data_IF_779212726918
#
_entry.id   IF_779212726918
#
_cell.length_a   1.000
_cell.length_b   1.000
_cell.length_c   1.000
_cell.angle_alpha   90.00
_cell.angle_beta   90.00
_cell.angle_gamma   90.00
#
_symmetry.space_group_name_H-M   'P 1'
#
loop_
_entity.id
_entity.type
_entity.pdbx_description
1 polymer ?
#
# COMPACT_ATOMS: atom_id res chain seq x y z
N UNK A 1 8.61 -32.56 -2.58
CA UNK A 1 9.25 -31.20 -1.47
C UNK A 1 7.81 -30.86 -0.20
N UNK A 2 8.30 -30.34 0.61
CA UNK A 2 7.34 -29.80 1.82
C UNK A 2 8.05 -28.06 1.12
N UNK A 3 6.45 -27.94 0.73
CA UNK A 3 6.45 -26.42 0.72
C UNK A 3 6.43 -25.67 2.09
N UNK A 4 7.37 -24.63 2.47
CA UNK A 4 7.13 -23.48 3.40
C UNK A 4 5.99 -23.12 3.58
N UNK A 5 6.13 -23.01 4.89
CA UNK A 5 4.35 -22.35 5.14
C UNK A 5 4.39 -20.73 4.64
N UNK A 6 3.52 -20.65 4.08
CA UNK A 6 3.07 -18.81 3.66
C UNK A 6 3.75 -17.98 4.84
N UNK A 7 3.54 -18.32 6.33
CA UNK A 7 4.16 -17.09 6.94
C UNK A 7 5.46 -17.24 7.04
N UNK A 8 5.92 -18.40 6.88
CA UNK A 8 7.74 -18.41 7.12
C UNK A 8 8.34 -17.72 5.77
N UNK A 9 7.58 -18.16 4.51
CA UNK A 9 7.96 -17.16 3.62
C UNK A 9 8.00 -15.85 3.22
N UNK A 10 6.73 -15.50 4.28
CA UNK A 10 6.89 -14.10 4.34
C UNK A 10 8.08 -13.60 5.57
N UNK A 11 8.04 -14.22 6.26
CA UNK A 11 9.43 -13.42 7.05
C UNK A 11 10.55 -13.84 6.35
N UNK A 12 11.17 -14.98 5.42
CA UNK A 12 11.80 -15.28 4.85
C UNK A 12 12.50 -13.88 3.98
N UNK A 13 11.09 -13.52 3.08
CA UNK A 13 11.63 -12.17 2.07
C UNK A 13 11.66 -11.38 2.88
N UNK A 14 11.25 -10.94 4.13
CA UNK A 14 11.39 -9.40 4.73
C UNK A 14 12.18 -9.75 5.30
N UNK A 15 12.74 -10.72 5.75
CA UNK A 15 15.16 -10.65 6.11
C UNK A 15 15.62 -10.66 4.24
N UNK A 16 15.03 -11.07 3.90
CA UNK A 16 16.04 -11.05 2.34
C UNK A 16 16.04 -9.34 1.84
N UNK A 17 14.36 -8.56 2.00
CA UNK A 17 14.90 -7.14 1.71
C UNK A 17 14.97 -6.07 2.51
N UNK A 18 15.01 -6.70 3.83
CA UNK A 18 15.89 -5.66 4.82
C UNK A 18 17.93 -5.83 4.55
N UNK A 19 18.31 -7.14 4.19
CA UNK A 19 19.81 -7.58 3.47
C UNK A 19 19.69 -7.21 2.51
N UNK A 20 18.85 -6.73 1.66
CA UNK A 20 19.24 -6.05 0.57
C UNK A 20 19.33 -4.57 0.88
N UNK A 21 18.13 -3.96 1.33
CA UNK A 21 18.46 -2.67 2.18
C UNK A 21 19.90 -2.40 2.79
N UNK A 22 19.99 -2.96 3.22
CA UNK A 22 21.57 -2.66 3.90
C UNK A 22 22.41 -3.00 3.05
N UNK A 23 22.75 -3.84 2.18
CA UNK A 23 23.77 -3.75 1.22
C UNK A 23 23.65 -2.96 0.30
N UNK A 24 22.47 -1.99 0.11
CA UNK A 24 22.38 -0.95 -0.84
C UNK A 24 22.42 0.73 0.13
N UNK A 25 22.53 0.14 0.99
CA UNK A 25 22.42 2.37 1.53
C UNK A 25 23.52 2.98 1.53
N UNK A 26 23.49 4.03 1.59
CA UNK A 26 25.02 4.97 1.46
C UNK A 26 25.85 4.61 2.66
N UNK A 27 25.55 4.64 3.68
CA UNK A 27 26.80 5.28 5.01
C UNK A 27 27.67 3.85 5.34
N UNK A 28 28.62 4.20 5.53
CA UNK A 28 29.63 3.50 6.37
C UNK A 28 29.49 3.42 7.18
N UNK A 29 29.48 2.09 8.16
CA UNK A 29 29.81 2.55 9.67
C UNK A 29 29.40 0.95 10.44
N UNK A 30 29.10 0.88 11.54
CA UNK A 30 28.25 -0.08 12.29
C UNK A 30 26.70 -0.36 12.24
N UNK A 31 26.20 -1.54 12.03
CA UNK A 31 25.19 -1.96 11.69
C UNK A 31 23.89 -1.41 12.09
N UNK A 32 23.71 -1.15 13.21
CA UNK A 32 22.97 -0.15 14.05
C UNK A 32 22.74 1.54 13.16
N UNK A 33 23.86 2.02 13.25
CA UNK A 33 23.81 3.02 12.58
C UNK A 33 23.69 3.11 11.19
N UNK A 34 23.79 1.96 10.40
CA UNK A 34 23.37 1.82 9.10
C UNK A 34 21.45 1.58 9.47
N UNK A 35 20.95 0.77 10.64
CA UNK A 35 19.95 0.55 10.22
C UNK A 35 19.15 1.84 10.20
N UNK A 36 19.58 2.47 11.08
CA UNK A 36 18.34 3.55 11.94
C UNK A 36 18.66 5.26 10.41
N UNK A 37 19.70 4.46 9.59
CA UNK A 37 19.15 5.62 8.52
C UNK A 37 18.24 5.45 7.58
N UNK A 38 16.87 4.08 7.55
CA UNK A 38 15.88 3.78 7.43
C UNK A 38 14.81 4.72 8.27
N UNK A 39 15.22 5.32 9.02
CA UNK A 39 14.17 6.67 9.64
C UNK A 39 14.60 8.17 9.18
N UNK A 40 13.82 8.26 8.31
CA UNK A 40 13.95 10.03 7.21
C UNK A 40 12.72 10.33 7.04
N UNK A 41 12.47 11.77 6.86
CA UNK A 41 11.27 12.24 6.60
C UNK A 41 10.15 12.53 7.64
N UNK A 42 9.35 11.40 6.36
CA UNK A 42 8.07 11.55 7.76
C UNK A 42 7.67 10.40 8.60
N UNK A 43 9.40 9.43 8.76
CA UNK A 43 9.21 9.14 10.27
C UNK A 43 9.58 9.90 11.32
N UNK A 44 9.96 11.21 11.31
CA UNK A 44 9.62 12.67 12.45
C UNK A 44 8.62 12.59 12.96
N UNK A 45 7.68 13.16 11.68
CA UNK A 45 6.31 13.27 12.19
C UNK A 45 5.54 11.67 12.82
N UNK A 46 6.27 10.43 12.60
CA UNK A 46 5.78 9.56 13.33
C UNK A 46 6.60 9.44 15.15
N UNK A 47 7.59 9.84 14.71
CA UNK A 47 8.32 9.69 16.00
C UNK A 47 7.80 10.74 17.06
N UNK A 48 7.49 12.22 16.79
CA UNK A 48 7.08 13.49 17.14
C UNK A 48 5.64 12.58 17.73
N UNK A 49 4.57 11.57 17.13
CA UNK A 49 3.28 11.22 17.98
C UNK A 49 3.40 10.12 18.76
N UNK A 50 4.61 9.46 18.44
CA UNK A 50 4.92 8.68 19.21
C UNK A 50 5.23 9.36 20.64
N UNK A 51 6.17 10.53 20.29
CA UNK A 51 6.72 10.88 21.89
C UNK A 51 5.70 11.72 22.41
N UNK A 52 5.41 12.79 21.89
CA UNK A 52 4.20 13.46 22.20
C UNK A 52 2.71 13.54 22.23
N UNK A 53 2.51 12.37 21.28
CA UNK A 53 0.93 12.48 20.67
C UNK A 53 0.60 13.34 19.89
N UNK A 54 -0.47 13.72 19.46
CA UNK A 54 -0.88 14.58 18.40
C UNK A 54 -1.12 16.01 18.95
N UNK A 55 -0.42 16.60 18.26
CA UNK A 55 -0.60 18.52 18.14
C UNK A 55 -0.74 19.06 17.27
N UNK A 56 -1.31 20.31 17.23
CA UNK A 56 -1.20 21.33 15.86
C UNK A 56 -0.55 22.18 15.90
N UNK A 57 0.72 22.54 16.51
CA UNK A 57 1.31 23.60 16.54
C UNK A 57 2.57 23.49 17.20
N UNK A 58 2.95 22.08 17.06
CA UNK A 58 4.48 21.64 17.33
C UNK A 58 5.18 21.05 16.09
N UNK A 59 6.49 21.83 16.18
CA UNK A 59 7.32 21.12 14.26
C UNK A 59 7.51 19.70 15.16
N UNK A 60 8.01 19.15 13.80
CA UNK A 60 8.76 17.97 14.34
C UNK A 60 9.90 18.13 14.94
N UNK A 61 10.45 16.59 15.99
CA UNK A 61 11.92 17.19 16.36
C UNK A 61 13.50 17.36 15.00
N UNK A 62 14.26 17.89 15.12
CA UNK A 62 14.98 18.87 14.28
C UNK A 62 14.56 19.59 13.20
N UNK A 63 13.61 19.51 12.96
CA UNK A 63 13.08 20.61 12.03
C UNK A 63 12.71 21.96 12.57
N UNK A 64 13.25 22.79 11.50
CA UNK A 64 12.81 24.67 11.81
C UNK A 64 11.56 24.56 12.04
N UNK A 65 10.35 25.72 12.77
CA UNK A 65 9.57 25.94 13.13
C UNK A 65 8.88 25.35 11.89
N UNK A 66 7.87 24.83 11.72
CA UNK A 66 6.65 24.49 10.81
C UNK A 66 5.39 24.93 10.77
N UNK A 67 4.56 25.72 10.05
CA UNK A 67 3.32 26.07 10.28
C UNK A 67 2.69 24.63 10.20
N UNK A 68 2.90 23.64 10.04
CA UNK A 68 2.33 22.31 10.17
C UNK A 68 2.05 21.18 11.17
N UNK A 69 1.16 20.38 11.31
CA UNK A 69 0.94 20.02 12.49
C UNK A 69 1.16 17.88 12.19
N UNK A 70 1.69 17.50 13.10
CA UNK A 70 1.39 15.73 13.22
C UNK A 70 0.11 15.25 13.00
N UNK A 71 -0.94 16.18 12.98
CA UNK A 71 -2.48 15.85 12.93
C UNK A 71 -2.61 15.45 11.21
N UNK A 72 -1.68 15.74 10.25
CA UNK A 72 -1.49 15.23 8.54
C UNK A 72 -1.27 13.65 8.85
N UNK A 73 -1.09 13.11 9.63
CA UNK A 73 -0.78 11.45 9.90
C UNK A 73 -1.39 10.71 10.56
N UNK A 74 -1.86 9.08 10.16
CA UNK A 74 -3.09 8.32 10.86
C UNK A 74 -2.44 7.43 11.69
N UNK A 75 -3.56 7.44 12.65
CA UNK A 75 -3.13 6.45 13.84
C UNK A 75 -2.54 5.56 13.91
N UNK A 76 -3.20 4.50 12.83
CA UNK A 76 -2.27 3.07 13.54
C UNK A 76 -1.24 2.89 13.88
N UNK A 77 -0.50 3.00 12.26
CA UNK A 77 1.28 3.17 12.97
C UNK A 77 2.22 3.42 13.88
N UNK A 78 2.12 5.20 14.61
CA UNK A 78 2.25 5.36 15.22
C UNK A 78 1.79 4.63 16.47
N UNK A 79 0.33 4.37 16.67
CA UNK A 79 -0.02 3.69 17.86
C UNK A 79 0.87 2.10 18.21
N UNK A 80 0.66 1.15 17.05
CA UNK A 80 1.59 0.36 16.89
C UNK A 80 2.70 0.49 17.60
N UNK A 81 3.59 1.12 16.81
CA UNK A 81 5.54 1.46 17.21
C UNK A 81 5.25 2.11 18.93
N UNK A 82 4.13 3.12 19.27
CA UNK A 82 3.96 3.35 20.85
C UNK A 82 3.91 1.77 21.13
N UNK A 83 3.17 1.00 20.90
CA UNK A 83 3.11 0.00 21.78
C UNK A 83 4.56 -0.97 21.95
N UNK A 84 5.04 -0.81 20.75
CA UNK A 84 6.47 -1.85 21.39
C UNK A 84 7.30 -0.75 21.86
N UNK A 85 7.11 0.82 21.93
CA UNK A 85 7.89 1.61 22.51
C UNK A 85 7.97 1.29 24.01
N UNK A 86 6.41 1.44 24.38
CA UNK A 86 6.25 1.86 26.17
C UNK A 86 6.08 -0.02 26.51
N UNK A 87 5.48 -1.01 25.46
CA UNK A 87 5.42 -1.94 25.62
C UNK A 87 6.92 -3.07 25.70
N UNK A 88 7.57 -2.87 25.08
CA UNK A 88 8.82 -3.65 25.17
C UNK A 88 10.27 -2.90 25.38
N UNK A 89 10.06 -1.33 25.71
CA UNK A 89 10.97 -0.58 25.72
C UNK A 89 11.81 -0.02 25.04
N UNK A 90 11.47 -0.56 23.79
CA UNK A 90 12.43 0.14 22.45
C UNK A 90 12.09 1.73 22.19
N UNK A 91 13.77 2.10 21.81
CA UNK A 91 14.02 3.32 21.54
C UNK A 91 13.02 3.57 20.01
N UNK A 92 12.21 5.04 19.78
CA UNK A 92 11.28 5.61 19.32
C UNK A 92 11.69 5.07 17.63
N UNK A 93 12.81 4.92 17.44
CA UNK A 93 13.41 5.05 15.54
C UNK A 93 13.01 3.24 15.96
N UNK A 94 14.00 2.88 17.01
CA UNK A 94 13.66 1.24 16.61
C UNK A 94 12.65 0.45 16.68
N UNK A 95 11.48 1.16 17.48
CA UNK A 95 10.27 0.60 17.11
C UNK A 95 9.19 1.09 15.82
N UNK A 96 9.85 2.45 15.36
CA UNK A 96 8.60 2.65 13.93
C UNK A 96 9.52 1.85 13.21
N UNK A 97 10.84 1.38 13.39
CA UNK A 97 11.60 0.14 11.90
C UNK A 97 10.97 -1.24 12.22
N UNK A 98 11.10 -1.53 13.87
CA UNK A 98 9.89 -3.11 13.90
C UNK A 98 8.87 -2.73 13.46
N UNK A 99 8.18 -2.07 14.02
CA UNK A 99 6.45 -1.80 13.72
C UNK A 99 6.17 -1.87 11.97
N UNK A 100 7.07 -1.25 11.28
CA UNK A 100 7.57 -1.03 9.89
C UNK A 100 7.32 -2.70 9.17
N UNK A 101 8.34 -3.40 9.79
CA UNK A 101 9.23 -4.71 8.91
C UNK A 101 8.46 -5.74 9.73
N UNK A 102 7.79 -6.24 11.02
CA UNK A 102 6.78 -6.64 11.69
C UNK A 102 5.50 -6.70 10.88
N UNK A 103 5.05 -5.47 10.14
CA UNK A 103 3.62 -5.23 9.33
C UNK A 103 4.05 -5.79 7.49
N UNK A 104 5.43 -5.68 7.14
CA UNK A 104 6.06 -6.11 5.90
C UNK A 104 5.68 -7.55 6.03
N UNK A 105 6.19 -8.56 7.12
CA UNK A 105 6.12 -9.96 7.10
C UNK A 105 4.69 -10.34 7.13
N UNK A 106 3.74 -9.43 7.40
CA UNK A 106 2.58 -9.88 7.45
C UNK A 106 1.80 -9.56 6.27
N UNK A 107 2.28 -8.49 5.63
CA UNK A 107 2.05 -7.94 4.35
C UNK A 107 2.41 -9.48 2.97
N UNK A 108 3.97 -9.39 3.28
CA UNK A 108 4.44 -11.33 2.41
C UNK A 108 3.54 -12.23 2.89
N UNK A 109 3.06 -12.40 4.14
CA UNK A 109 2.20 -13.46 4.53
C UNK A 109 0.88 -14.20 3.69
N UNK A 110 -0.08 -12.30 3.66
CA UNK A 110 -0.95 -12.59 3.05
C UNK A 110 -0.31 -12.68 1.56
N UNK A 111 0.28 -12.12 0.97
CA UNK A 111 0.67 -12.38 -0.26
C UNK A 111 0.61 -13.41 -0.94
N UNK A 112 1.75 -14.98 -0.19
CA UNK A 112 1.96 -16.19 0.53
C UNK A 112 0.60 -16.96 0.03
N UNK A 113 0.22 -16.61 1.44
CA UNK A 113 -1.50 -17.17 1.99
C UNK A 113 -2.24 -16.95 0.08
N UNK A 114 -2.29 -16.07 -0.36
CA UNK A 114 -3.14 -15.92 -1.57
C UNK A 114 -2.72 -16.93 -2.35
N UNK A 115 -1.34 -16.43 -3.24
CA UNK A 115 -1.00 -17.32 -3.80
C UNK A 115 -1.00 -18.97 -3.55
N UNK A 116 -1.00 -19.53 -2.24
CA UNK A 116 -1.70 -20.80 -1.75
C UNK A 116 -2.78 -20.78 -1.81
N UNK A 117 -3.69 -19.98 -1.70
CA UNK A 117 -5.19 -20.81 -1.57
C UNK A 117 -5.84 -20.60 -3.28
N UNK A 118 -4.65 -19.87 -4.28
CA UNK A 118 -5.20 -19.53 -5.17
C UNK A 118 -4.47 -20.58 -5.79
N UNK A 119 -3.58 -21.51 -5.62
CA UNK A 119 -2.82 -22.70 -5.80
C UNK A 119 -1.69 -22.34 -7.50
N UNK A 120 -1.32 -21.08 -7.55
CA UNK A 120 -0.29 -20.43 -8.03
C UNK A 120 1.17 -21.14 -7.94
N UNK A 121 1.64 -21.39 -8.97
CA UNK A 121 3.15 -21.85 -8.90
C UNK A 121 4.24 -21.38 -8.25
N UNK A 122 4.96 -22.14 -7.81
CA UNK A 122 5.98 -21.47 -7.00
C UNK A 122 7.00 -20.79 -7.93
N UNK A 123 7.24 -21.06 -9.45
CA UNK A 123 8.30 -19.93 -9.98
C UNK A 123 7.03 -19.12 -10.15
N UNK A 124 5.74 -18.89 -10.71
CA UNK A 124 5.33 -17.80 -10.63
C UNK A 124 4.92 -16.66 -8.76
N UNK A 125 4.97 -17.65 -8.14
CA UNK A 125 5.28 -16.67 -6.67
C UNK A 125 5.98 -15.95 -6.41
N UNK A 126 7.51 -16.58 -7.21
CA UNK A 126 8.70 -16.28 -7.19
C UNK A 126 8.91 -14.42 -8.11
N UNK A 127 8.60 -14.80 -8.99
CA UNK A 127 7.99 -13.90 -9.87
C UNK A 127 7.47 -12.95 -9.66
N UNK A 128 6.05 -12.98 -8.79
CA UNK A 128 5.64 -12.01 -8.01
C UNK A 128 5.64 -10.73 -7.31
N UNK A 129 7.12 -11.94 -6.43
CA UNK A 129 7.87 -11.37 -5.37
C UNK A 129 8.75 -11.06 -5.63
N UNK A 130 9.32 -11.06 -6.53
CA UNK A 130 10.66 -10.30 -7.45
C UNK A 130 10.19 -9.00 -7.99
N UNK A 131 9.03 -8.78 -9.03
CA UNK A 131 8.11 -7.90 -9.23
C UNK A 131 8.12 -6.73 -8.04
N UNK A 132 7.74 -7.20 -6.90
CA UNK A 132 7.22 -6.25 -5.83
C UNK A 132 8.30 -5.87 -5.47
N UNK A 133 9.43 -6.93 -4.87
CA UNK A 133 10.71 -6.13 -4.54
C UNK A 133 11.87 -5.94 -4.80
N UNK A 134 11.53 -5.55 -6.34
CA UNK A 134 12.28 -4.65 -7.79
C UNK A 134 11.66 -3.54 -8.03
N UNK A 135 10.38 -3.38 -7.41
CA UNK A 135 9.38 -2.22 -7.29
C UNK A 135 10.51 -0.77 -6.75
N UNK A 136 11.25 0.14 -7.45
CA UNK A 136 11.71 1.14 -6.76
C UNK A 136 11.63 2.02 -5.07
N UNK A 137 10.16 1.64 -4.92
CA UNK A 137 9.54 2.05 -3.59
C UNK A 137 9.87 0.92 -2.46
N UNK A 138 9.80 -0.37 -2.84
CA UNK A 138 9.97 -1.05 -2.20
C UNK A 138 10.58 -1.10 -0.72
N UNK A 139 11.34 -0.50 -0.74
CA UNK A 139 12.29 -0.30 0.41
C UNK A 139 11.24 0.48 1.95
N UNK A 140 10.30 1.34 0.88
CA UNK A 140 9.41 1.84 2.03
C UNK A 140 8.63 0.75 2.70
N UNK A 141 8.58 -0.79 2.07
CA UNK A 141 7.76 -1.86 3.33
C UNK A 141 8.76 -1.83 4.60
N UNK A 142 10.12 -1.52 4.93
CA UNK A 142 11.14 -1.69 5.85
C UNK A 142 11.71 -0.58 6.59
N UNK A 143 11.36 0.53 5.35
CA UNK A 143 11.64 2.09 6.30
C UNK A 143 10.42 2.13 7.53
N UNK A 144 11.12 3.23 8.43
CA UNK A 144 10.15 4.15 9.25
C UNK A 144 8.87 4.56 8.45
N UNK A 145 8.21 3.90 7.90
CA UNK A 145 6.89 4.21 7.24
C UNK A 145 5.46 3.08 7.29
N UNK A 146 4.52 4.08 6.93
CA UNK A 146 3.44 3.48 7.09
C UNK A 146 3.12 2.04 6.43
N UNK A 147 3.59 2.36 5.24
CA UNK A 147 3.00 1.53 3.57
C UNK A 147 2.75 0.08 3.90
N UNK A 148 4.00 -0.56 4.63
CA UNK A 148 3.80 -2.06 5.16
C UNK A 148 2.55 -2.29 5.95
N UNK A 149 1.97 -0.73 7.13
CA UNK A 149 0.99 -1.81 7.59
C UNK A 149 -0.40 -1.59 7.00
N UNK A 150 -0.29 -0.17 5.78
CA UNK A 150 -1.35 -0.42 5.45
C UNK A 150 -1.77 -1.53 4.41
N UNK A 151 -0.96 -2.03 3.68
CA UNK A 151 -1.04 -3.31 2.73
C UNK A 151 -1.43 -4.40 3.35
N UNK A 152 -0.58 -4.51 4.59
CA UNK A 152 -0.98 -5.85 5.39
C UNK A 152 -2.09 -5.51 5.79
N UNK A 153 -2.75 -4.55 6.30
CA UNK A 153 -4.10 -4.11 6.68
C UNK A 153 -5.70 -4.82 4.88
N UNK A 154 -4.99 -4.08 4.27
CA UNK A 154 -5.29 -4.23 3.03
C UNK A 154 -5.78 -5.84 3.01
N UNK A 155 -4.25 -6.19 2.51
CA UNK A 155 -4.49 -7.58 1.69
C UNK A 155 -5.55 -8.51 3.04
N UNK A 156 -5.33 -8.31 4.37
CA UNK A 156 -5.45 -8.94 5.34
C UNK A 156 -7.01 -9.22 5.33
N UNK A 157 -7.76 -7.73 4.91
CA UNK A 157 -9.00 -7.56 4.84
C UNK A 157 -9.20 -8.16 3.29
N UNK A 158 -8.92 -7.82 2.23
CA UNK A 158 -9.46 -8.66 1.04
C UNK A 158 -9.66 -10.24 1.52
N UNK A 159 -8.30 -10.71 1.89
CA UNK A 159 -8.23 -12.28 2.18
C UNK A 159 -9.25 -12.88 3.32
N UNK A 160 -9.34 -11.99 4.08
CA UNK A 160 -10.62 -12.59 4.96
C UNK A 160 -11.96 -12.78 4.80
N UNK A 161 -12.16 -11.13 3.90
CA UNK A 161 -13.65 -11.44 2.96
C UNK A 161 -13.66 -12.29 2.18
N UNK A 162 -12.48 -13.26 1.06
CA UNK A 162 -12.76 -14.22 0.52
C UNK A 162 -12.88 -15.78 1.56
N UNK A 163 -12.74 -15.96 2.52
CA UNK A 163 -13.49 -16.51 3.69
C UNK A 163 -14.54 -16.66 3.91
N UNK A 164 -15.22 -17.76 4.63
CA UNK A 164 -16.51 -17.96 5.11
C UNK A 164 -16.41 -18.27 6.83
N UNK A 165 -17.04 -17.69 7.08
CA UNK A 165 -17.78 -18.18 8.89
C UNK A 165 -17.22 -16.80 9.56
N UNK A 166 -18.13 -16.69 11.31
CA UNK A 166 -17.71 -15.52 12.03
C UNK A 166 -16.61 -15.24 12.39
N UNK A 167 -15.42 -16.13 12.34
CA UNK A 167 -13.70 -15.83 12.70
C UNK A 167 -13.46 -15.01 11.21
N UNK A 168 -13.66 -15.20 10.37
CA UNK A 168 -13.33 -14.51 8.89
C UNK A 168 -13.77 -13.20 8.79
N UNK A 169 -14.97 -12.70 9.37
CA UNK A 169 -15.79 -11.51 9.12
C UNK A 169 -14.91 -10.60 10.31
N UNK A 170 -14.76 -11.04 11.46
CA UNK A 170 -14.36 -10.36 12.57
C UNK A 170 -12.36 -10.43 11.93
N UNK A 171 -12.03 -11.05 11.49
CA UNK A 171 -10.47 -11.02 10.88
C UNK A 171 -10.70 -9.73 9.90
N UNK A 172 -11.80 -10.03 9.16
CA UNK A 172 -11.74 -9.07 7.53
C UNK A 172 -12.46 -7.63 8.56
N UNK A 173 -12.89 -7.82 9.50
CA UNK A 173 -13.30 -5.87 10.48
C UNK A 173 -11.98 -5.59 11.22
N UNK A 174 -11.62 -6.26 11.39
CA UNK A 174 -9.82 -5.87 12.18
C UNK A 174 -9.13 -5.52 11.37
N UNK A 175 -8.56 -5.79 10.11
CA UNK A 175 -7.56 -5.74 9.08
C UNK A 175 -8.78 -3.97 8.21
N UNK A 176 -9.69 -4.29 8.19
CA UNK A 176 -10.54 -2.94 7.43
C UNK A 176 -10.57 -2.11 8.59
N UNK A 177 -10.47 -1.88 10.13
CA UNK A 177 -10.45 -1.17 11.03
C UNK A 177 -8.12 -0.25 10.78
N UNK A 178 -7.98 -1.40 10.78
CA UNK A 178 -6.56 -0.99 10.94
C UNK A 178 -6.23 -0.71 9.77
N UNK A 179 -6.46 -1.25 8.42
CA UNK A 179 -6.13 -0.11 6.79
C UNK A 179 -6.62 1.51 6.68
N UNK A 180 -7.95 1.64 7.45
CA UNK A 180 -8.60 2.92 7.52
C UNK A 180 -8.12 3.45 8.77
N UNK A 181 -7.74 3.13 9.52
CA UNK A 181 -6.43 3.58 10.48
C UNK A 181 -5.83 3.97 10.31
N UNK A 182 -4.44 3.60 8.99
CA UNK A 182 -3.18 3.83 8.29
C UNK A 182 -3.37 4.91 7.65
N UNK A 183 -3.98 4.91 7.09
CA UNK A 183 -4.31 6.01 5.72
C UNK A 183 -5.78 6.19 5.23
N UNK A 184 -5.49 7.31 4.69
CA UNK A 184 -7.08 8.26 4.15
C UNK A 184 -8.00 7.00 3.10
N UNK A 185 -7.14 6.79 2.12
CA UNK A 185 -7.38 5.73 1.33
C UNK A 185 -7.79 4.35 1.42
N UNK A 186 -8.02 3.83 2.86
CA UNK A 186 -8.41 2.85 3.81
C UNK A 186 -9.93 3.22 3.45
N UNK A 187 -10.57 4.37 3.79
CA UNK A 187 -11.52 4.35 3.82
C UNK A 187 -12.55 4.02 2.60
N UNK A 188 -12.28 4.40 1.46
CA UNK A 188 -12.72 4.01 0.04
C UNK A 188 -12.75 2.19 -0.18
N UNK A 189 -11.80 2.32 -0.19
CA UNK A 189 -11.02 0.61 0.11
C UNK A 189 -11.98 -0.36 1.14
N UNK A 190 -12.50 0.11 1.95
CA UNK A 190 -13.37 -0.72 2.74
C UNK A 190 -14.51 -0.94 1.88
N UNK A 191 -14.91 -0.86 0.90
CA UNK A 191 -16.10 -0.80 -0.07
C UNK A 191 -15.99 -2.44 -0.86
N UNK A 192 -14.96 -2.62 -0.66
CA UNK A 192 -14.51 -3.65 -1.09
C UNK A 192 -15.37 -5.64 -1.09
N UNK A 193 -15.85 -5.78 -0.19
CA UNK A 193 -17.05 -6.39 -0.13
C UNK A 193 -18.14 -6.15 -0.77
N UNK A 194 -18.90 -5.13 -0.42
CA UNK A 194 -20.33 -5.00 -1.66
C UNK A 194 -19.70 -4.26 -3.15
N UNK A 195 -18.17 -4.05 -3.50
CA UNK A 195 -18.21 -3.83 -4.88
C UNK A 195 -17.71 -5.12 -5.45
N UNK A 196 -17.35 -6.12 -4.63
CA UNK A 196 -17.00 -7.92 -5.13
C UNK A 196 -18.42 -8.28 -5.33
N UNK A 197 -19.38 -8.43 -4.62
CA UNK A 197 -20.93 -8.74 -4.36
C UNK A 197 -21.44 -7.79 -5.49
N UNK A 198 -21.38 -7.00 -6.28
CA UNK A 198 -21.52 -6.34 -7.19
C UNK A 198 -21.34 -6.85 -8.03
N UNK A 199 -20.23 -7.02 -8.86
CA UNK A 199 -19.56 -7.63 -9.87
C UNK A 199 -20.15 -8.86 -9.81
N UNK A 200 -20.11 -9.70 -8.77
CA UNK A 200 -20.67 -11.19 -9.09
C UNK A 200 -21.88 -11.29 -9.32
N UNK A 201 -22.80 -10.76 -8.73
CA UNK A 201 -24.27 -10.64 -9.12
C UNK A 201 -24.78 -9.46 -10.53
N UNK A 202 -23.90 -8.52 -10.93
CA UNK A 202 -24.12 -8.34 -12.17
C UNK A 202 -25.44 -7.19 -11.80
N UNK A 203 -26.72 -7.17 -13.11
CA UNK A 203 -28.03 -6.50 -13.08
C UNK A 203 -28.76 -7.13 -11.91
N UNK A 204 -28.54 -8.19 -11.58
CA UNK A 204 -29.26 -8.40 -10.01
C UNK A 204 -29.77 -7.65 -9.32
N UNK A 205 -28.65 -7.02 -8.85
CA UNK A 205 -28.63 -5.70 -7.99
C UNK A 205 -30.01 -4.62 -7.99
N UNK A 206 -30.02 -4.34 -9.14
CA UNK A 206 -30.24 -3.22 -10.43
C UNK A 206 -32.08 -3.77 -10.18
N UNK A 207 -32.41 -5.01 -10.25
CA UNK A 207 -33.75 -5.18 -10.01
C UNK A 207 -34.40 -5.63 -9.24
N UNK A 208 -33.28 -6.49 -7.67
CA UNK A 208 -33.99 -6.00 -6.89
C UNK A 208 -33.09 -5.76 -5.44
N UNK A 209 -32.67 -4.74 -5.58
CA UNK A 209 -31.94 -3.89 -4.56
C UNK A 209 -32.07 -4.54 -3.05
N UNK A 210 -33.63 -4.84 -2.76
CA UNK A 210 -33.90 -4.47 -1.17
C UNK A 210 -33.46 -6.22 -0.69
N UNK A 211 -33.66 -7.09 -2.04
CA UNK A 211 -33.20 -8.41 -1.52
C UNK A 211 -31.60 -8.44 -1.70
N UNK A 212 -30.75 -8.00 -2.18
CA UNK A 212 -29.21 -8.17 -2.53
C UNK A 212 -28.88 -7.21 -1.37
N UNK A 213 -29.33 -6.01 -0.69
CA UNK A 213 -29.13 -5.43 0.59
C UNK A 213 -29.35 -6.49 1.54
N UNK A 214 -30.35 -7.47 1.47
CA UNK A 214 -30.50 -8.11 3.02
C UNK A 214 -29.59 -9.66 2.39
N UNK A 215 -29.23 -9.98 1.53
CA UNK A 215 -28.33 -11.02 1.11
C UNK A 215 -26.97 -10.37 1.45
N UNK A 216 -26.49 -9.45 0.95
CA UNK A 216 -25.42 -8.74 1.47
C UNK A 216 -24.89 -7.96 3.05
N UNK A 217 -25.72 -7.96 3.82
CA UNK A 217 -26.07 -7.68 5.14
C UNK A 217 -24.77 -7.52 5.66
N UNK A 218 -24.31 -8.79 5.50
CA UNK A 218 -22.62 -8.70 6.35
C UNK A 218 -21.81 -8.39 5.97
N UNK A 219 -21.46 -8.15 4.85
CA UNK A 219 -21.00 -7.41 3.82
C UNK A 219 -20.71 -6.09 4.20
N UNK A 220 -21.70 -5.47 3.82
CA UNK A 220 -21.80 -4.23 4.75
C UNK A 220 -21.73 -3.37 6.11
N UNK A 221 -21.99 -4.45 6.92
CA UNK A 221 -21.56 -4.40 8.55
C UNK A 221 -20.10 -4.90 8.18
N UNK A 222 -19.31 -5.21 7.44
CA UNK A 222 -17.78 -5.11 7.10
C UNK A 222 -17.37 -4.50 6.92
N UNK A 223 -17.69 -3.70 6.12
CA UNK A 223 -17.73 -2.21 5.08
C UNK A 223 -17.76 -0.98 6.55
N UNK A 224 -18.92 -1.08 6.97
CA UNK A 224 -18.83 -0.06 8.28
C UNK A 224 -18.31 -0.17 9.19
N UNK A 225 -18.00 -1.11 9.91
CA UNK A 225 -17.13 -1.36 10.93
C UNK A 225 -15.68 -1.09 10.57
N UNK A 226 -15.45 -1.72 8.93
CA UNK A 226 -13.98 -0.83 8.53
C UNK A 226 -13.36 0.34 8.78
N UNK A 227 -14.43 1.27 8.39
CA UNK A 227 -14.22 2.67 8.38
C UNK A 227 -13.88 3.13 9.53
N UNK A 228 -14.33 2.30 10.70
CA UNK A 228 -13.96 3.01 12.19
C UNK A 228 -12.91 3.32 12.53
N UNK A 229 -12.14 3.18 11.96
CA UNK A 229 -10.14 3.13 12.32
C UNK A 229 -10.43 5.19 11.73
N UNK A 230 -10.38 5.21 10.72
CA UNK A 230 -10.47 6.54 10.42
C UNK A 230 -11.66 7.24 10.68
N UNK A 231 -13.03 6.68 11.20
CA UNK A 231 -13.69 7.92 12.07
C UNK A 231 -13.59 7.76 13.10
N UNK A 232 -13.15 7.02 13.85
CA UNK A 232 -12.18 7.54 15.33
C UNK A 232 -11.24 8.54 15.56
N UNK A 233 -10.51 8.30 14.64
CA UNK A 233 -9.46 9.63 14.27
C UNK A 233 -10.38 11.24 13.83
N UNK A 234 -11.19 11.30 13.20
CA UNK A 234 -12.16 12.33 12.78
C UNK A 234 -12.70 12.90 14.12
N UNK A 235 -13.10 11.73 15.28
CA UNK A 235 -14.14 12.36 16.11
C UNK A 235 -13.13 12.64 16.94
N UNK A 236 -11.84 11.65 17.54
CA UNK A 236 -10.74 12.34 18.05
C UNK A 236 -10.88 14.22 17.67
N UNK A 237 -10.02 14.12 16.33
CA UNK A 237 -10.45 15.50 15.92
C UNK A 237 -11.37 16.42 16.33
N UNK A 238 -12.28 16.20 16.45
CA UNK A 238 -13.68 16.85 16.79
C UNK A 238 -13.68 17.26 18.32
N UNK A 239 -13.49 15.84 19.15
CA UNK A 239 -13.52 16.24 20.53
C UNK A 239 -12.14 17.18 20.91
N UNK A 240 -10.89 16.99 20.14
CA UNK A 240 -9.84 17.43 20.89
C UNK A 240 -9.52 19.25 20.27
N UNK A 241 -10.31 19.24 19.22
CA UNK A 241 -9.83 21.15 18.34
C UNK A 241 -11.44 21.39 17.54
N UNK A 242 -11.96 20.74 17.72
CA UNK A 242 -13.96 21.27 17.27
C UNK A 242 -13.75 21.24 15.77
N UNK A 243 -12.70 20.11 15.49
CA UNK A 243 -12.72 20.01 13.73
C UNK A 243 -11.96 18.85 13.15
N UNK A 244 -13.47 17.78 12.77
CA UNK A 244 -13.38 16.56 12.34
C UNK A 244 -12.42 16.29 10.95
N UNK A 245 -12.66 17.69 10.50
CA UNK A 245 -11.58 17.77 9.14
C UNK A 245 -10.07 18.12 9.28
N UNK A 246 -9.73 18.25 10.74
CA UNK A 246 -8.43 18.95 10.92
C UNK A 246 -7.30 17.85 10.18
N UNK A 247 -7.37 16.66 9.99
CA UNK A 247 -6.76 16.08 8.75
C UNK A 247 -6.26 17.20 7.26
N UNK A 248 -7.17 17.39 6.80
CA UNK A 248 -7.35 17.97 5.77
C UNK A 248 -7.22 19.26 5.96
N UNK A 249 -7.58 20.03 6.52
CA UNK A 249 -6.78 21.58 6.98
C UNK A 249 -5.30 21.66 7.40
N UNK A 250 -4.55 20.14 8.19
CA UNK A 250 -3.22 20.24 7.78
C UNK A 250 -2.54 20.03 6.50
N UNK A 251 -3.31 19.18 5.78
CA UNK A 251 -2.51 18.63 4.61
C UNK A 251 -2.63 20.25 3.72
N UNK A 252 -3.42 20.89 3.65
CA UNK A 252 -3.71 22.27 3.40
C UNK A 252 -2.53 22.80 3.42
N UNK A 253 -2.43 23.46 5.10
CA UNK A 253 -1.57 24.14 5.81
C UNK A 253 -0.11 23.85 5.18
N UNK A 254 0.02 22.54 5.67
CA UNK A 254 1.27 22.45 5.68
C UNK A 254 2.41 21.66 4.32
N UNK A 255 1.75 21.29 3.54
CA UNK A 255 1.84 20.67 2.67
C UNK A 255 1.37 21.36 1.21
N UNK A 256 0.60 22.13 1.22
CA UNK A 256 0.20 22.49 -0.29
C UNK A 256 -1.34 21.87 -0.81
N UNK A 257 -1.57 20.83 -0.22
CA UNK A 257 -2.31 19.47 -0.42
C UNK A 257 -3.98 20.23 -1.19
N UNK A 258 -4.04 20.41 -2.25
CA UNK A 258 -5.31 20.81 -2.61
C UNK A 258 -5.72 20.04 -3.40
N UNK A 259 -6.93 19.10 -3.21
CA UNK A 259 -7.12 18.16 -4.16
C UNK A 259 -7.53 18.20 -5.54
N UNK A 260 -7.29 18.00 -6.67
CA UNK A 260 -7.55 17.84 -7.98
C UNK A 260 -7.90 16.66 -8.67
N UNK A 261 -9.10 16.72 -8.48
CA UNK A 261 -9.95 15.43 -8.88
C UNK A 261 -9.96 15.30 -10.37
N UNK A 262 -9.53 16.04 -11.18
CA UNK A 262 -9.53 16.04 -12.65
C UNK A 262 -7.94 15.70 -13.25
N UNK A 263 -7.21 15.48 -12.02
CA UNK A 263 -5.28 15.77 -12.64
C UNK A 263 -5.45 14.47 -13.86
N UNK A 264 -5.66 12.93 -12.95
CA UNK A 264 -5.41 11.93 -13.92
C UNK A 264 -5.89 12.14 -15.35
N UNK A 265 -7.45 13.19 -15.93
CA UNK A 265 -7.27 13.53 -16.69
C UNK A 265 -6.63 14.58 -17.87
N UNK A 266 -5.36 15.16 -17.06
CA UNK A 266 -4.68 16.04 -17.22
C UNK A 266 -3.20 15.47 -18.17
N UNK A 267 -2.68 15.76 -19.71
CA UNK A 267 -1.71 14.67 -19.97
C UNK A 267 -0.41 15.63 -19.90
N UNK A 268 -0.66 16.67 -18.96
CA UNK A 268 0.87 17.38 -18.73
C UNK A 268 0.82 17.15 -17.13
N UNK A 269 -0.31 16.10 -16.43
CA UNK A 269 0.40 14.82 -15.05
C UNK A 269 1.03 13.67 -15.90
N UNK A 270 1.11 13.54 -16.95
CA UNK A 270 1.69 12.14 -17.26
C UNK A 270 3.46 12.37 -17.64
N UNK A 271 4.57 11.65 -17.43
CA UNK A 271 5.84 11.71 -17.75
C UNK A 271 5.77 10.35 -18.53
N UNK A 272 6.19 10.53 -20.24
CA UNK A 272 6.12 8.91 -20.84
C UNK A 272 7.25 8.90 -21.00
N UNK A 273 8.61 9.40 -20.96
CA UNK A 273 9.67 9.11 -21.55
C UNK A 273 10.62 9.00 -20.07
N UNK A 274 11.55 8.35 -19.81
CA UNK A 274 11.94 7.86 -18.63
C UNK A 274 13.29 8.92 -18.03
N UNK A 275 12.89 9.44 -17.06
CA UNK A 275 12.76 10.40 -16.03
C UNK A 275 14.40 10.54 -15.60
N UNK A 276 15.23 11.23 -15.31
CA UNK A 276 16.61 11.77 -14.73
C UNK A 276 16.12 11.28 -13.42
N UNK A 277 17.69 10.47 -13.23
CA UNK A 277 17.58 9.37 -11.79
C UNK A 277 17.61 10.44 -10.50
N UNK A 278 17.86 12.00 -10.43
CA UNK A 278 18.58 12.86 -9.25
C UNK A 278 17.33 13.82 -10.10
N UNK A 279 16.08 13.21 -10.33
CA UNK A 279 14.94 14.50 -10.54
C UNK A 279 13.77 13.80 -10.10
N UNK A 280 13.31 13.29 -8.44
CA UNK A 280 12.26 13.09 -7.72
C UNK A 280 10.68 13.13 -8.30
N UNK A 281 10.34 14.32 -8.85
CA UNK A 281 9.32 14.79 -9.42
C UNK A 281 9.18 13.99 -10.52
N UNK A 282 10.42 14.14 -11.30
CA UNK A 282 10.11 13.52 -12.78
C UNK A 282 10.30 12.03 -12.25
N UNK A 283 10.49 11.57 -11.69
CA UNK A 283 10.59 9.78 -11.09
C UNK A 283 8.52 9.54 -10.53
N UNK A 284 8.28 10.63 -9.76
CA UNK A 284 6.97 10.24 -9.21
C UNK A 284 5.52 9.92 -10.10
N UNK A 285 6.61 11.52 -11.57
CA UNK A 285 5.31 11.86 -12.59
C UNK A 285 5.17 10.53 -13.62
N UNK A 286 6.24 10.10 -13.38
CA UNK A 286 6.83 8.28 -14.21
C UNK A 286 6.21 7.26 -13.53
N UNK A 287 6.08 7.41 -12.10
CA UNK A 287 5.56 6.15 -11.51
C UNK A 287 3.68 6.39 -11.79
N UNK A 288 3.08 7.81 -11.56
CA UNK A 288 1.93 7.76 -12.05
C UNK A 288 1.66 7.21 -13.61
N UNK A 289 2.41 7.67 -14.66
CA UNK A 289 2.10 6.93 -15.89
C UNK A 289 2.08 5.21 -15.89
N UNK A 290 3.32 4.77 -14.83
CA UNK A 290 3.47 3.69 -14.95
C UNK A 290 2.20 2.92 -14.43
N UNK A 291 1.58 3.15 -13.19
CA UNK A 291 0.90 2.99 -12.28
C UNK A 291 -0.52 2.79 -12.99
N UNK A 292 -0.70 3.98 -13.49
CA UNK A 292 -2.00 4.59 -14.34
C UNK A 292 -2.03 3.54 -15.81
N UNK A 293 -0.75 3.10 -16.45
CA UNK A 293 -1.19 1.92 -17.53
C UNK A 293 -0.74 0.57 -17.25
N UNK A 294 -0.58 -0.06 -16.23
CA UNK A 294 -0.62 -1.01 -15.71
C UNK A 294 -1.91 -1.52 -14.84
N UNK A 295 -2.40 -0.44 -14.76
CA UNK A 295 -3.95 -0.39 -14.01
C UNK A 295 -4.93 -0.52 -15.08
N UNK A 296 -5.15 -0.10 -16.14
CA UNK A 296 -5.73 0.22 -17.66
C UNK A 296 -5.58 -1.32 -18.24
N UNK A 297 -4.31 -1.40 -18.71
CA UNK A 297 -3.77 -3.09 -18.94
C UNK A 297 -4.73 -4.07 -18.20
N UNK A 298 -4.31 -4.27 -16.73
CA UNK A 298 -5.52 -4.97 -16.16
C UNK A 298 -6.97 -4.94 -16.49
N UNK A 299 -7.65 -4.05 -16.17
CA UNK A 299 -8.90 -3.49 -16.70
C UNK A 299 -9.11 -3.92 -17.77
N UNK A 300 -8.58 -3.83 -18.99
CA UNK A 300 -8.87 -3.85 -20.09
C UNK A 300 -8.62 -5.30 -20.17
N UNK A 301 -7.36 -6.35 -19.78
CA UNK A 301 -7.70 -7.72 -19.97
C UNK A 301 -8.90 -7.97 -19.71
N UNK A 302 -9.56 -7.55 -18.77
CA UNK A 302 -10.91 -8.29 -17.78
C UNK A 302 -12.15 -7.89 -18.92
N UNK A 303 -11.96 -6.83 -19.50
CA UNK A 303 -13.23 -6.58 -20.68
C UNK A 303 -13.17 -7.63 -21.28
N UNK A 304 -11.97 -8.28 -21.50
CA UNK A 304 -11.97 -9.33 -22.85
C UNK A 304 -13.09 -10.77 -22.30
N UNK A 305 -14.11 -10.82 -23.57
CA UNK A 305 -15.28 -11.35 -23.29
C UNK A 305 -14.59 -12.95 -23.09
N UNK A 306 -13.73 -13.35 -23.79
CA UNK A 306 -13.16 -14.81 -23.90
C UNK A 306 -12.25 -14.75 -22.40
N UNK A 307 -11.87 -13.62 -21.81
CA UNK A 307 -11.31 -13.40 -19.70
C UNK A 307 -12.45 -13.94 -19.50
N UNK A 308 -13.14 -13.48 -19.23
CA UNK A 308 -13.89 -13.16 -18.42
C UNK A 308 -15.28 -14.63 -17.96
N UNK A 309 -15.35 -15.24 -19.62
CA UNK A 309 -16.25 -16.56 -19.63
C UNK A 309 -15.35 -17.75 -19.07
N UNK A 310 -13.73 -17.29 -19.27
CA UNK A 310 -12.85 -18.39 -18.41
C UNK A 310 -12.52 -18.17 -17.05
N UNK A 311 -12.40 -17.28 -16.49
CA UNK A 311 -11.95 -17.03 -14.94
C UNK A 311 -13.05 -16.40 -14.05
N UNK A 312 -12.08 -16.50 -12.90
CA UNK A 312 -13.53 -15.26 -11.93
C UNK A 312 -12.73 -14.44 -11.62
N UNK A 313 -12.96 -13.88 -12.70
CA UNK A 313 -12.83 -11.93 -13.15
C UNK A 313 -13.27 -11.17 -11.80
N UNK A 314 -14.73 -11.54 -10.98
CA UNK A 314 -15.26 -10.89 -10.42
C UNK A 314 -14.47 -10.62 -8.93
N UNK A 315 -13.69 -11.03 -8.45
CA UNK A 315 -12.58 -11.26 -7.76
C UNK A 315 -11.48 -10.32 -8.10
N UNK A 316 -10.68 -10.35 -8.97
CA UNK A 316 -9.77 -9.55 -10.12
C UNK A 316 -10.13 -8.42 -9.74
N UNK A 317 -11.52 -7.73 -10.22
CA UNK A 317 -12.14 -6.51 -10.67
C UNK A 317 -12.39 -5.72 -9.43
N UNK A 318 -12.33 -6.74 -8.26
CA UNK A 318 -12.97 -5.89 -6.97
C UNK A 318 -11.27 -5.75 -6.36
N UNK A 319 -10.13 -6.51 -6.75
CA UNK A 319 -8.96 -6.24 -6.31
C UNK A 319 -7.95 -4.57 -7.64
N UNK A 320 -8.69 -4.55 -8.49
CA UNK A 320 -8.44 -3.35 -9.44
C UNK A 320 -9.02 -1.93 -8.97
N UNK A 321 -10.58 -2.41 -8.43
CA UNK A 321 -11.51 -1.29 -7.86
C UNK A 321 -10.31 -0.88 -6.76
N UNK A 322 -10.19 -1.64 -5.94
CA UNK A 322 -9.12 -0.71 -5.05
C UNK A 322 -8.09 -0.32 -5.43
N UNK A 323 -6.95 -0.65 -6.24
CA UNK A 323 -6.22 -0.21 -7.05
C UNK A 323 -6.33 0.99 -7.36
N UNK A 324 -7.33 1.04 -8.07
CA UNK A 324 -7.99 2.70 -8.76
C UNK A 324 -8.47 3.59 -7.84
N UNK A 325 -9.23 2.61 -6.29
CA UNK A 325 -9.43 3.93 -5.48
C UNK A 325 -7.91 4.77 -4.86
N UNK A 326 -6.81 3.58 -4.61
CA UNK A 326 -5.59 4.55 -3.96
C UNK A 326 -5.08 5.00 -5.21
N UNK A 327 -4.74 4.49 -6.48
CA UNK A 327 -4.30 5.90 -7.89
C UNK A 327 -5.13 6.74 -7.98
N UNK A 328 -6.53 6.82 -7.67
CA UNK A 328 -7.46 7.96 -7.93
C UNK A 328 -7.00 9.17 -6.69
N UNK A 329 -6.81 8.87 -5.35
CA UNK A 329 -7.04 9.56 -4.26
C UNK A 329 -5.97 9.77 -3.89
N UNK A 330 -4.90 8.97 -4.63
CA UNK A 330 -3.11 9.66 -4.58
C UNK A 330 -3.20 10.53 -5.47
N UNK A 331 -3.37 10.42 -6.71
CA UNK A 331 -2.92 11.17 -8.37
C UNK A 331 -4.12 12.30 -7.28
N UNK A 332 -4.71 12.52 -7.26
CA UNK A 332 -5.83 13.84 -6.95
C UNK A 332 -5.48 14.44 -5.82
N UNK A 333 -4.79 14.06 -4.79
CA UNK A 333 -3.85 14.57 -3.75
C UNK A 333 -2.84 15.19 -3.74
N UNK A 334 -2.07 14.68 -4.32
CA UNK A 334 -0.52 15.28 -4.88
C UNK A 334 -0.43 16.10 -6.48
N UNK A 335 -1.29 16.14 -7.06
CA UNK A 335 -1.42 16.51 -8.32
C UNK A 335 -0.83 18.26 -8.26
N UNK A 336 -1.12 18.97 -7.14
CA UNK A 336 -0.80 20.30 -6.77
C UNK A 336 0.44 20.80 -6.36
N UNK A 337 1.29 19.71 -6.10
CA UNK A 337 2.67 19.51 -5.64
C UNK A 337 3.60 18.74 -6.49
N UNK A 338 3.21 18.75 -7.90
CA UNK A 338 4.06 18.08 -8.58
C UNK A 338 4.46 16.62 -8.71
N UNK A 339 2.98 16.02 -7.97
CA UNK A 339 3.56 14.32 -7.59
C UNK A 339 4.39 13.88 -7.06
N UNK A 340 4.88 14.91 -5.96
CA UNK A 340 5.80 14.28 -4.68
C UNK A 340 4.80 13.20 -4.27
N UNK A 341 5.85 12.14 -3.41
CA UNK A 341 5.60 10.92 -3.18
C UNK A 341 4.18 10.11 -4.04
N UNK A 342 4.62 10.48 -5.28
CA UNK A 342 3.10 9.27 -6.30
C UNK A 342 3.96 7.73 -6.14
N UNK A 343 5.43 7.86 -6.16
CA UNK A 343 5.85 6.75 -6.60
C UNK A 343 5.37 5.51 -5.19
N UNK A 344 5.51 5.95 -4.23
CA UNK A 344 5.17 5.40 -2.96
C UNK A 344 3.68 4.92 -2.80
N UNK A 345 2.92 5.81 -3.20
CA UNK A 345 1.72 5.56 -3.67
C UNK A 345 1.08 4.60 -4.95
N UNK A 346 1.80 4.70 -5.73
CA UNK A 346 2.54 3.39 -7.28
C UNK A 346 2.66 2.34 -6.41
N UNK A 347 3.28 1.97 -5.49
CA UNK A 347 4.33 1.28 -5.49
C UNK A 347 2.46 0.18 -4.38
N UNK A 348 1.93 0.58 -3.96
CA UNK A 348 0.55 0.26 -3.33
C UNK A 348 0.04 -0.88 -4.51
N UNK A 349 -0.55 0.42 -5.45
CA UNK A 349 -1.25 -0.04 -6.93
C UNK A 349 -0.20 -1.32 -7.44
N UNK A 350 1.08 -1.01 -7.88
CA UNK A 350 1.47 -2.77 -8.22
C UNK A 350 1.77 -3.60 -7.54
N UNK A 351 1.86 -3.38 -5.80
CA UNK A 351 1.32 -4.72 -5.24
C UNK A 351 0.03 -5.30 -5.85
N UNK A 352 -0.92 -4.75 -5.99
CA UNK A 352 -2.76 -5.03 -5.61
C UNK A 352 -2.40 -5.59 -7.22
N UNK A 353 -1.97 -5.10 -8.01
CA UNK A 353 -2.03 -5.76 -9.84
C UNK A 353 -1.18 -6.67 -9.97
N UNK A 354 0.09 -7.05 -9.24
CA UNK A 354 0.96 -8.13 -9.32
C UNK A 354 -0.13 -9.26 -8.76
N UNK A 355 -0.36 -8.89 -7.66
CA UNK A 355 -1.83 -10.40 -6.92
C UNK A 355 -2.90 -10.55 -7.98
N UNK A 356 -3.51 -9.66 -8.63
CA UNK A 356 -4.97 -9.74 -9.45
C UNK A 356 -3.90 -10.55 -10.72
N UNK A 357 -2.91 -10.10 -11.21
CA UNK A 357 -2.08 -11.12 -12.13
C UNK A 357 -2.09 -12.05 -12.27
N UNK A 358 -1.16 -12.52 -10.63
CA UNK A 358 -1.04 -13.67 -10.27
C UNK A 358 -2.14 -15.05 -10.70
N UNK A 359 -3.40 -14.11 -10.52
CA UNK A 359 -4.44 -14.90 -9.87
C UNK A 359 -5.05 -15.28 -11.32
N UNK A 360 -4.98 -14.54 -12.67
CA UNK A 360 -5.40 -14.50 -13.64
C UNK A 360 -4.22 -15.58 -14.39
N UNK A 361 -2.96 -15.70 -14.21
CA UNK A 361 -1.73 -16.26 -15.04
C UNK A 361 -2.81 -17.94 -14.58
N UNK A 362 -2.82 -18.31 -13.42
CA UNK A 362 -3.37 -19.49 -12.67
C UNK A 362 -4.44 -19.91 -13.72
N UNK A 363 -5.42 -19.03 -13.39
CA UNK A 363 -6.71 -19.50 -14.28
C UNK A 363 -6.95 -19.66 -15.88
N UNK A 364 -5.94 -18.61 -16.42
CA UNK A 364 -5.90 -18.63 -17.91
C UNK A 364 -5.07 -19.54 -18.36
N UNK A 365 -3.67 -20.08 -17.95
CA UNK A 365 -2.94 -21.18 -18.27
C UNK A 365 -2.51 -20.48 -19.12
N UNK A 366 -1.49 -19.94 -19.53
CA UNK A 366 -0.59 -19.25 -20.45
C UNK A 366 0.29 -20.71 -21.16
N UNK A 367 0.26 -20.53 -22.61
CA UNK A 367 1.28 -21.49 -22.84
C UNK A 367 2.53 -21.37 -22.66
N UNK A 368 3.65 -22.09 -22.62
CA UNK A 368 4.81 -22.52 -22.04
C UNK A 368 6.02 -21.56 -22.55
N UNK A 369 5.64 -20.68 -23.42
CA UNK A 369 6.45 -19.70 -24.44
C UNK A 369 6.19 -18.63 -24.18
N UNK A 370 4.82 -18.29 -23.46
CA UNK A 370 4.44 -16.99 -22.68
C UNK A 370 4.32 -16.43 -21.26
N UNK A 371 4.86 -17.87 -20.73
CA UNK A 371 5.19 -18.17 -19.17
C UNK A 371 7.15 -17.52 -19.11
N UNK A 372 7.39 -17.99 -20.48
CA UNK A 372 8.72 -18.36 -20.49
C UNK A 372 8.80 -16.42 -20.96
N UNK A 373 8.67 -16.15 -21.88
CA UNK A 373 8.35 -14.55 -22.78
C UNK A 373 8.50 -13.58 -21.25
N UNK A 374 7.05 -14.00 -20.54
CA UNK A 374 6.84 -13.11 -19.53
C UNK A 374 7.86 -13.23 -17.86
N UNK A 375 8.29 -14.37 -17.82
CA UNK A 375 9.64 -14.54 -16.89
C UNK A 375 10.79 -13.73 -17.08
N UNK A 376 10.91 -14.00 -18.51
CA UNK A 376 12.20 -12.91 -18.99
C UNK A 376 12.53 -11.00 -19.01
N UNK A 377 11.26 -11.27 -19.68
CA UNK A 377 10.16 -9.69 -19.28
C UNK A 377 10.54 -8.78 -17.77
N UNK A 378 9.66 -9.90 -16.81
CA UNK A 378 9.89 -9.41 -15.28
C UNK A 378 11.23 -9.72 -15.19
N UNK A 379 12.45 -10.61 -15.34
CA UNK A 379 13.46 -10.55 -14.82
C UNK A 379 14.56 -9.07 -15.08
N UNK A 380 14.13 -8.57 -16.62
CA UNK A 380 15.28 -7.78 -16.54
C UNK A 380 14.15 -6.14 -16.40
N UNK A 381 12.97 -6.13 -16.09
CA UNK A 381 12.47 -5.26 -15.52
C UNK A 381 12.77 -5.11 -13.75
N UNK A 382 12.89 -5.92 -13.34
CA UNK A 382 13.36 -6.42 -12.14
C UNK A 382 14.73 -5.86 -11.82
N UNK A 383 15.94 -5.82 -12.61
CA UNK A 383 17.07 -5.60 -12.79
C UNK A 383 16.81 -3.85 -12.77
N UNK A 384 16.25 -3.74 -13.94
CA UNK A 384 16.18 -2.30 -13.68
C UNK A 384 15.57 -1.77 -12.43
N UNK A 385 14.61 -2.13 -12.06
CA UNK A 385 13.84 -1.88 -10.78
C UNK A 385 14.99 -1.68 -9.94
N UNK A 386 15.84 -2.47 -9.38
CA UNK A 386 16.43 -3.00 -8.20
C UNK A 386 17.50 -1.66 -8.57
N UNK A 387 18.12 -1.81 -9.74
CA UNK A 387 19.18 -0.68 -9.72
C UNK A 387 18.88 0.86 -9.39
N UNK A 388 17.60 0.87 -9.62
CA UNK A 388 16.90 2.32 -9.20
C UNK A 388 16.97 2.39 -7.63
N UNK A 389 16.43 1.41 -7.42
CA UNK A 389 15.96 0.78 -6.16
C UNK A 389 17.58 1.70 -4.94
N UNK A 390 18.63 1.14 -5.73
CA UNK A 390 19.51 1.38 -5.00
C UNK A 390 20.13 2.56 -4.99
N UNK A 391 19.47 2.84 -6.03
CA UNK A 391 19.51 4.79 -6.08
C UNK A 391 19.02 5.27 -5.35
N UNK A 392 17.75 5.30 -4.98
CA UNK A 392 16.80 5.88 -4.20
C UNK A 392 16.91 5.66 -2.75
N UNK A 393 17.49 4.85 -2.29
CA UNK A 393 17.95 3.87 -1.08
C UNK A 393 19.31 4.74 -0.53
N UNK A 394 20.09 4.64 -1.31
CA UNK A 394 21.53 5.07 -1.10
C UNK A 394 21.16 7.09 -1.18
N UNK A 395 20.35 7.44 -1.52
CA UNK A 395 19.88 8.65 -1.62
C UNK A 395 19.13 9.20 -0.41
N UNK A 396 17.77 8.42 0.09
CA UNK A 396 17.26 8.57 1.04
C UNK A 396 18.20 8.14 2.17
N UNK A 397 18.83 7.19 2.44
CA UNK A 397 19.56 7.21 3.72
C UNK A 397 20.88 8.08 3.76
N UNK A 398 21.06 8.98 3.07
CA UNK A 398 21.71 10.36 3.37
C UNK A 398 20.40 11.36 3.74
N UNK A 399 19.49 11.40 3.76
CA UNK A 399 18.53 12.70 4.33
C UNK A 399 18.11 13.15 3.39
N UNK A 400 18.57 12.54 1.66
CA UNK A 400 17.40 13.65 0.19
C UNK A 400 16.22 12.72 0.24
N UNK A 401 15.35 13.65 -0.23
CA UNK A 401 14.24 13.00 -0.91
C UNK A 401 14.32 12.53 -2.06
N UNK A 402 13.41 11.48 -2.16
CA UNK A 402 13.24 10.34 -3.56
C UNK A 402 12.15 10.10 -3.72
N UNK A 403 11.10 10.20 -2.82
CA UNK A 403 9.57 9.99 -3.69
C UNK A 403 8.85 11.28 -3.21
#
# INVERSE_FOLDING_TARGET
MIRPHPVLLGLLVTLAQLALAVGLMAPAGPLSFRYNTLVQHDSYWFANIVNRGYQTTVPPIDHKVMEVSNVAFFPAYPAFAGALRYGLGLETDTALLVAAQAAAWGFWSYFFLFCERWGVSAGSQGLGALSILAHPASFFLIAAYSESLFLMGLLGFVYWNGSQGRAARIWAAIHGVLMSATRIVGIPCAAYPVVRSLFSTGSAFFRRPLAWLKQNRQGLIVMAVSTLGAGLFFLFCQLRWGHWNMYMLTQMAGWGIAPDYLAMFKPASYRWLMPALNNPTEASQMAMTTGGLLLLAGVAIELIPAVRRRTDWPKRAAIYFCAALIYFVSVSGVACVDMESMMRYEFCVHALIVLAFLHFLRQFRPSPVAVWTLGALVALASAVGLSVQGWYLWNFTRGNWVA
#
